data_IF_965172805227
#
_entry.id   IF_965172805227
#
_cell.length_a   1.000
_cell.length_b   1.000
_cell.length_c   1.000
_cell.angle_alpha   90.00
_cell.angle_beta   90.00
_cell.angle_gamma   90.00
#
_symmetry.space_group_name_H-M   'P 1'
#
loop_
_entity.id
_entity.type
_entity.pdbx_description
1 polymer ?
#
# COMPACT_ATOMS: atom_id res chain seq x y z
N UNK A 1 7.15 6.32 1.76
CA UNK A 1 7.58 6.17 0.76
C UNK A 1 8.63 7.45 0.64
N UNK A 2 9.85 7.33 -0.33
CA UNK A 2 10.67 7.90 -0.85
C UNK A 2 10.35 8.88 -2.06
N UNK A 3 10.65 9.95 -2.23
CA UNK A 3 10.57 10.60 -3.50
C UNK A 3 10.46 9.93 -4.69
N UNK A 4 11.89 9.51 -4.70
CA UNK A 4 11.83 8.36 -5.83
C UNK A 4 10.61 7.33 -6.23
N UNK A 5 10.02 6.60 -4.72
CA UNK A 5 9.02 5.89 -4.75
C UNK A 5 7.82 6.65 -5.49
N UNK A 6 7.89 7.89 -4.91
CA UNK A 6 6.42 8.63 -5.33
C UNK A 6 6.32 8.62 -6.54
N UNK A 7 7.53 9.21 -7.38
CA UNK A 7 7.39 9.68 -8.39
C UNK A 7 6.89 8.30 -9.72
N UNK A 8 7.86 6.99 -9.33
CA UNK A 8 7.44 5.65 -10.23
C UNK A 8 6.17 5.23 -9.78
N UNK A 9 5.68 5.64 -8.88
CA UNK A 9 4.31 5.06 -9.21
C UNK A 9 3.59 5.91 -9.22
N UNK A 10 3.04 6.98 -9.62
CA UNK A 10 2.68 8.29 -9.89
C UNK A 10 2.48 8.08 -11.59
N UNK A 11 3.65 7.25 -11.76
CA UNK A 11 4.23 6.99 -13.31
C UNK A 11 3.44 5.85 -13.63
N UNK A 12 3.52 4.99 -12.92
CA UNK A 12 2.43 3.87 -13.24
C UNK A 12 1.36 4.28 -13.09
N UNK A 13 0.55 4.74 -12.47
CA UNK A 13 -0.29 4.99 -13.14
C UNK A 13 -1.23 5.86 -14.06
N UNK A 14 -0.21 6.54 -14.62
CA UNK A 14 0.17 6.95 -16.07
C UNK A 14 -0.83 8.62 -15.68
N UNK A 15 -0.66 8.77 -14.57
CA UNK A 15 -1.06 10.05 -14.19
C UNK A 15 -0.30 11.91 -14.15
N UNK A 16 -0.87 13.08 -14.64
CA UNK A 16 0.35 14.10 -14.17
C UNK A 16 -0.35 14.20 -13.07
N UNK A 17 0.84 15.30 -12.62
CA UNK A 17 1.45 15.64 -11.20
C UNK A 17 -0.15 16.34 -10.76
N UNK A 18 -0.83 16.91 -11.62
CA UNK A 18 -2.12 17.98 -11.14
C UNK A 18 -3.09 16.87 -11.02
N UNK A 19 -3.93 15.85 -11.85
CA UNK A 19 -4.93 14.49 -12.03
C UNK A 19 -4.24 13.70 -10.26
N UNK A 20 -3.17 13.90 -10.00
CA UNK A 20 -2.84 12.63 -8.72
C UNK A 20 -2.95 13.84 -7.90
N UNK A 21 -3.16 15.10 -7.56
CA UNK A 21 -2.76 16.10 -6.77
C UNK A 21 -4.27 15.92 -6.51
N UNK A 22 -5.23 15.90 -7.48
CA UNK A 22 -6.79 16.06 -6.89
C UNK A 22 -7.50 14.67 -6.68
N UNK A 23 -6.46 13.18 -7.41
CA UNK A 23 -6.75 12.07 -6.72
C UNK A 23 -6.54 11.62 -4.95
N UNK A 24 -5.76 12.58 -4.71
CA UNK A 24 -5.00 12.20 -3.23
C UNK A 24 -5.67 13.38 -2.57
N UNK A 25 -6.60 14.16 -2.64
CA UNK A 25 -7.00 15.16 -2.06
C UNK A 25 -6.07 16.35 -1.76
N UNK A 26 -5.52 16.54 -2.38
CA UNK A 26 -3.79 17.30 -1.98
C UNK A 26 -3.71 18.59 -3.14
N UNK A 27 -2.98 19.55 -3.14
CA UNK A 27 -2.45 20.81 -3.69
C UNK A 27 -1.27 20.10 -4.54
N UNK A 28 -1.24 20.57 -6.20
CA UNK A 28 -0.15 20.31 -7.02
C UNK A 28 1.49 20.84 -6.20
N UNK A 29 1.30 21.92 -5.31
CA UNK A 29 2.26 22.36 -4.81
C UNK A 29 3.09 21.09 -3.87
N UNK A 30 1.90 20.30 -2.99
CA UNK A 30 2.24 19.11 -2.13
C UNK A 30 2.81 18.05 -2.96
N UNK A 31 2.17 17.68 -4.40
CA UNK A 31 3.28 16.79 -5.41
C UNK A 31 4.56 16.94 -5.52
N UNK A 32 4.37 18.24 -6.11
CA UNK A 32 5.98 19.04 -6.22
C UNK A 32 6.92 18.47 -5.21
N UNK A 33 6.56 18.84 -4.27
CA UNK A 33 7.50 19.03 -2.80
C UNK A 33 8.15 17.38 -2.50
N UNK A 34 7.27 16.61 -2.95
CA UNK A 34 6.78 15.30 -2.42
C UNK A 34 7.95 15.12 -3.60
N UNK A 35 7.59 14.94 -4.57
CA UNK A 35 8.82 14.19 -6.09
C UNK A 35 10.38 14.98 -6.03
N UNK A 36 10.20 16.45 -5.42
CA UNK A 36 11.54 16.85 -5.22
C UNK A 36 12.59 16.58 -3.66
N UNK A 37 11.85 15.28 -3.13
CA UNK A 37 12.07 15.56 -1.37
C UNK A 37 12.13 16.39 -0.40
N UNK A 38 11.94 17.56 -1.03
CA UNK A 38 11.58 18.74 -0.02
C UNK A 38 10.20 18.96 1.26
N UNK A 39 9.90 17.95 0.61
CA UNK A 39 8.36 17.41 2.10
C UNK A 39 8.58 15.75 2.24
N UNK A 40 8.10 15.27 3.01
CA UNK A 40 8.17 13.89 3.46
C UNK A 40 6.88 13.46 3.12
N UNK A 41 6.25 12.22 2.59
CA UNK A 41 5.01 12.09 2.04
C UNK A 41 4.25 11.44 3.61
N UNK A 42 3.29 11.84 3.42
CA UNK A 42 2.55 11.86 4.98
C UNK A 42 2.22 10.15 4.85
N UNK A 43 1.97 9.45 5.76
CA UNK A 43 0.89 8.35 5.77
C UNK A 43 -0.03 8.01 5.10
N UNK A 44 -1.07 8.94 5.40
CA UNK A 44 -2.66 8.49 4.25
C UNK A 44 -2.14 9.24 2.99
N UNK A 45 -0.91 9.98 2.43
CA UNK A 45 -0.93 9.76 1.08
C UNK A 45 -0.22 8.78 0.39
N UNK A 46 0.47 8.18 1.66
CA UNK A 46 1.42 7.14 0.70
C UNK A 46 0.12 5.45 0.53
N UNK A 47 -0.41 5.69 1.62
CA UNK A 47 -1.66 4.57 1.60
C UNK A 47 -2.59 5.01 0.31
N UNK A 48 -3.21 6.20 0.11
CA UNK A 48 -4.22 6.47 -0.88
C UNK A 48 -3.50 5.71 -1.96
N UNK A 49 -1.89 6.09 -2.47
CA UNK A 49 -0.98 6.01 -3.50
C UNK A 49 -0.63 4.29 -3.75
N UNK A 50 -0.72 3.57 -2.69
CA UNK A 50 -1.02 2.21 -2.70
C UNK A 50 -2.15 1.47 -3.28
N UNK A 51 -3.06 1.94 -2.60
CA UNK A 51 -4.91 1.96 -2.96
C UNK A 51 -4.55 2.33 -4.09
N UNK A 52 -4.73 2.69 -4.99
CA UNK A 52 -4.41 3.47 -6.28
C UNK A 52 -3.65 2.62 -7.13
N UNK A 53 -2.85 2.75 -6.91
CA UNK A 53 -1.62 0.91 -7.86
C UNK A 53 -2.63 -0.15 -7.16
N UNK A 54 -3.07 -0.40 -6.71
CA UNK A 54 -3.93 -1.75 -6.05
C UNK A 54 -4.94 -2.05 -6.92
N UNK A 55 -6.00 -0.98 -7.26
CA UNK A 55 -6.77 -0.65 -7.74
C UNK A 55 -6.36 -1.42 -9.42
N UNK A 56 -5.61 -0.54 -9.99
CA UNK A 56 -4.97 0.25 -11.17
C UNK A 56 -4.68 -1.03 -11.88
N UNK A 57 -4.08 -2.37 -10.82
CA UNK A 57 -3.18 -3.68 -11.12
C UNK A 57 -4.57 -4.35 -11.28
N UNK A 58 -5.54 -4.78 -10.25
CA UNK A 58 -6.68 -5.44 -10.72
C UNK A 58 -7.37 -5.33 -11.43
N UNK A 59 -7.43 -4.15 -12.42
CA UNK A 59 -8.01 -4.20 -13.69
C UNK A 59 -7.19 -4.16 -14.90
N UNK A 60 -5.78 -4.42 -14.35
CA UNK A 60 -4.80 -4.88 -15.85
C UNK A 60 -4.48 -6.64 -15.43
N UNK A 61 -4.56 -7.04 -14.33
CA UNK A 61 -3.77 -8.63 -14.19
C UNK A 61 -5.05 -9.45 -13.24
N UNK A 62 -4.54 -10.83 -13.48
CA UNK A 62 -5.40 -11.46 -12.44
C UNK A 62 -5.81 -11.24 -10.92
N UNK A 63 -6.38 -11.15 -10.20
CA UNK A 63 -6.63 -10.49 -8.72
C UNK A 63 -6.24 -11.78 -7.85
N UNK A 64 -5.22 -10.43 -7.26
CA UNK A 64 -4.25 -11.06 -6.15
C UNK A 64 -4.64 -12.08 -4.87
N UNK A 65 -4.08 -13.45 -5.02
CA UNK A 65 -4.81 -14.09 -3.52
C UNK A 65 -5.11 -13.44 -2.49
N UNK A 66 -5.73 -14.03 -2.17
CA UNK A 66 -5.57 -13.32 -0.49
C UNK A 66 -4.53 -13.65 0.50
N UNK A 67 -4.01 -12.96 1.70
CA UNK A 67 -2.91 -12.96 2.14
C UNK A 67 -2.83 -14.22 2.99
N UNK A 68 -3.12 -14.77 3.61
CA UNK A 68 -4.00 -16.46 4.25
C UNK A 68 -3.63 -17.54 3.34
N UNK A 69 -3.83 -17.21 2.12
CA UNK A 69 -3.47 -18.01 1.16
C UNK A 69 -1.90 -18.14 0.30
N UNK A 70 -1.40 -16.69 0.44
CA UNK A 70 -0.05 -16.81 -0.11
C UNK A 70 1.09 -17.10 1.14
N UNK A 71 0.34 -16.58 2.06
CA UNK A 71 1.46 -17.17 3.53
C UNK A 71 1.00 -17.84 4.41
N UNK A 72 0.13 -19.21 3.87
CA UNK A 72 -0.58 -19.92 4.40
C UNK A 72 -0.52 -20.29 5.73
N UNK A 73 -1.73 -18.75 6.03
CA UNK A 73 -2.01 -18.65 7.63
C UNK A 73 -2.37 -20.07 7.98
N UNK A 74 -2.42 -20.81 9.33
CA UNK A 74 -2.90 -21.64 10.39
C UNK A 74 -4.47 -20.60 10.70
N UNK A 75 -5.71 -21.40 10.73
CA UNK A 75 -6.85 -21.34 11.32
C UNK A 75 -6.78 -20.77 12.45
N UNK A 76 -6.22 -21.07 13.51
CA UNK A 76 -6.51 -19.86 14.68
C UNK A 76 -5.84 -18.42 14.49
N UNK A 77 -4.44 -18.57 13.98
CA UNK A 77 -4.04 -17.04 13.22
C UNK A 77 -4.98 -16.20 12.49
N UNK A 78 -5.47 -16.88 11.39
CA UNK A 78 -6.64 -16.30 10.75
C UNK A 78 -7.41 -15.37 10.87
N UNK A 79 -8.58 -16.38 12.26
CA UNK A 79 -9.74 -16.35 12.62
C UNK A 79 -9.23 -14.99 13.74
N UNK A 80 -8.13 -14.60 14.19
CA UNK A 80 -7.77 -13.41 14.98
C UNK A 80 -7.31 -12.62 14.09
N UNK A 81 -7.41 -12.21 12.88
CA UNK A 81 -6.08 -11.05 11.75
C UNK A 81 -7.68 -10.38 11.46
N UNK A 82 -7.43 -9.13 11.79
CA UNK A 82 -8.28 -7.83 11.12
C UNK A 82 -8.27 -8.24 9.93
N UNK A 83 -7.01 -8.33 8.77
CA UNK A 83 -7.40 -8.74 7.38
C UNK A 83 -8.47 -9.91 7.03
N UNK A 84 -8.33 -11.01 7.53
CA UNK A 84 -9.59 -11.90 7.44
C UNK A 84 -10.99 -11.65 8.12
N UNK A 85 -11.07 -10.43 8.96
CA UNK A 85 -12.30 -10.34 9.55
C UNK A 85 -12.73 -9.42 8.72
N UNK A 86 -12.58 -8.61 8.12
CA UNK A 86 -12.58 -7.32 7.19
C UNK A 86 -12.46 -7.76 5.90
N UNK A 87 -12.30 -9.05 5.32
CA UNK A 87 -12.09 -9.73 4.36
C UNK A 87 -11.10 -8.74 3.20
N UNK A 88 -10.39 -8.26 3.73
CA UNK A 88 -9.07 -7.82 3.52
C UNK A 88 -8.30 -8.24 2.82
N UNK A 89 -7.93 -9.17 2.74
CA UNK A 89 -6.69 -10.44 2.30
C UNK A 89 -5.73 -9.72 0.90
N UNK A 90 -6.77 -9.48 -0.13
CA UNK A 90 -5.66 -8.88 -0.85
C UNK A 90 -5.08 -7.32 -0.68
N UNK A 91 -5.58 -7.12 0.08
CA UNK A 91 -5.09 -5.45 0.98
C UNK A 91 -4.77 -5.46 2.63
N UNK A 92 -3.81 -6.62 2.77
CA UNK A 92 -3.81 -6.66 4.05
C UNK A 92 -2.79 -5.49 4.31
N UNK A 93 -1.98 -5.18 3.97
CA UNK A 93 -1.11 -3.87 4.05
C UNK A 93 -1.63 -2.66 4.43
N UNK A 94 -2.97 -2.30 3.90
CA UNK A 94 -4.15 -1.21 3.83
C UNK A 94 -4.35 -1.25 5.60
N UNK A 95 -4.69 -2.26 6.15
CA UNK A 95 -5.19 -2.41 7.64
C UNK A 95 -3.97 -2.21 8.28
N UNK A 96 -3.98 -1.50 9.57
CA UNK A 96 -3.20 -1.80 10.36
C UNK A 96 -3.55 -3.21 11.86
N UNK A 97 -2.79 -3.30 12.30
CA UNK A 97 -3.06 -4.56 13.36
C UNK A 97 -3.12 -6.11 12.94
N UNK A 98 -2.70 -6.23 11.91
CA UNK A 98 -2.30 -7.38 10.99
C UNK A 98 -1.76 -8.14 11.76
N UNK A 99 -2.28 -9.32 11.97
CA UNK A 99 -1.10 -10.47 12.82
C UNK A 99 -0.19 -11.28 11.94
N UNK A 100 0.58 -10.29 11.37
CA UNK A 100 1.78 -10.89 10.48
C UNK A 100 3.13 -11.43 10.87
N UNK A 101 3.05 -12.98 10.65
CA UNK A 101 4.43 -13.29 11.56
C UNK A 101 3.88 -13.15 13.12
N UNK A 102 2.64 -13.43 13.28
CA UNK A 102 2.36 -12.99 14.95
C UNK A 102 2.24 -11.62 15.59
N UNK A 103 2.84 -10.35 14.86
CA UNK A 103 3.08 -9.59 15.42
C UNK A 103 2.09 -7.96 14.74
N UNK A 104 1.79 -7.19 15.41
CA UNK A 104 1.37 -6.05 15.55
C UNK A 104 2.41 -4.95 15.27
N UNK A 105 2.38 -4.32 14.04
CA UNK A 105 3.15 -3.18 14.01
C UNK A 105 2.70 -1.79 14.80
N UNK A 106 3.59 -1.39 15.43
CA UNK A 106 3.50 0.29 15.99
C UNK A 106 2.88 1.42 15.44
N UNK A 107 3.51 1.58 14.32
CA UNK A 107 2.91 2.87 13.07
C UNK A 107 2.87 1.73 11.82
N UNK A 108 2.39 3.06 10.97
CA UNK A 108 2.54 2.54 9.37
C UNK A 108 3.76 2.52 9.07
N UNK A 109 5.02 3.46 9.91
CA UNK A 109 6.31 3.28 8.67
C UNK A 109 7.15 2.05 9.21
N UNK A 110 7.02 1.45 10.36
CA UNK A 110 7.30 0.12 10.56
C UNK A 110 6.88 -0.94 10.10
N UNK A 111 5.29 -0.41 9.62
CA UNK A 111 4.51 -1.37 9.03
C UNK A 111 5.21 -1.81 7.65
N UNK A 112 4.96 -0.50 7.53
CA UNK A 112 5.58 -0.66 5.37
C UNK A 112 7.06 -0.75 5.43
N UNK A 113 8.01 -0.82 6.05
CA UNK A 113 9.35 -1.52 5.97
C UNK A 113 9.06 -2.92 5.66
N UNK A 114 8.30 -3.94 6.84
CA UNK A 114 7.85 -5.13 6.57
C UNK A 114 7.09 -5.30 5.62
N UNK A 115 6.22 -4.62 5.42
CA UNK A 115 4.90 -5.12 4.24
C UNK A 115 5.61 -4.86 2.51
N UNK A 116 6.35 -3.97 2.51
CA UNK A 116 7.28 -3.86 0.84
C UNK A 116 8.12 -4.82 0.56
N UNK A 117 8.39 -5.74 1.77
CA UNK A 117 9.10 -7.33 1.45
C UNK A 117 8.11 -8.20 1.56
N UNK A 118 6.99 -8.49 1.48
CA UNK A 118 6.38 -9.04 1.62
C UNK A 118 5.38 -9.59 0.09
N UNK A 119 5.18 -10.96 -0.07
CA UNK A 119 5.44 -11.34 -1.44
C UNK A 119 3.66 -10.96 -1.77
N UNK A 120 2.61 -10.60 -0.86
CA UNK A 120 1.46 -10.01 -0.67
C UNK A 120 1.50 -8.47 -1.44
N UNK A 121 2.67 -7.55 -1.22
CA UNK A 121 2.63 -6.25 -1.35
C UNK A 121 3.55 -6.11 -2.71
N UNK A 122 4.78 -7.06 -2.79
CA UNK A 122 6.17 -6.81 -3.64
C UNK A 122 5.45 -6.85 -5.07
N UNK A 123 4.92 -7.56 -5.17
CA UNK A 123 4.28 -7.43 -6.83
C UNK A 123 3.32 -6.30 -7.11
N UNK A 124 2.60 -5.23 -5.97
CA UNK A 124 2.54 -4.00 -6.38
C UNK A 124 3.10 -3.16 -7.07
N UNK A 125 4.71 -3.32 -6.55
CA UNK A 125 5.30 -2.21 -6.78
C UNK A 125 6.52 -2.73 -7.70
N UNK A 126 6.38 -3.99 -8.62
CA UNK A 126 7.02 -4.37 -9.89
C UNK A 126 5.77 -3.45 -10.90
#
# INVERSE_FOLDING_TARGET
MESAEFHRARKKLSKTQKEIAELLGTSIKAIHSYEQGWRSIPPHVERQMYFLLSRQRELHEKAPKPCWTVKKCPPSRKKKCPAWEFRAGKMCWFINGTICECQARKNWKEKMVVCKKCEVMSQLLV
#
